data_IF_983307896817
#
_entry.id   IF_983307896817
#
_cell.length_a   1.000
_cell.length_b   1.000
_cell.length_c   1.000
_cell.angle_alpha   90.00
_cell.angle_beta   90.00
_cell.angle_gamma   90.00
#
_symmetry.space_group_name_H-M   'P 1'
#
loop_
_entity.id
_entity.type
_entity.pdbx_description
1 polymer ?
#
# COMPACT_ATOMS: atom_id res chain seq x y z
N UNK A 1 -51.06 -8.91 18.63
CA UNK A 1 -50.22 -9.47 18.37
C UNK A 1 -49.84 -9.58 16.72
N UNK A 2 -49.14 -8.53 16.35
CA UNK A 2 -48.99 -8.04 15.17
C UNK A 2 -47.61 -7.34 14.79
N UNK A 3 -46.43 -7.81 15.63
CA UNK A 3 -45.21 -7.28 15.72
C UNK A 3 -44.11 -7.93 15.80
N UNK A 4 -43.88 -9.13 14.79
CA UNK A 4 -43.02 -10.23 14.94
C UNK A 4 -42.68 -10.48 13.48
N UNK A 5 -43.47 -10.33 12.16
CA UNK A 5 -42.81 -10.65 11.04
C UNK A 5 -42.90 -9.21 9.93
N UNK A 6 -42.27 -7.96 11.01
CA UNK A 6 -41.35 -7.26 10.28
C UNK A 6 -39.65 -7.49 10.10
N UNK A 7 -39.16 -8.43 10.71
CA UNK A 7 -38.26 -9.11 10.77
C UNK A 7 -37.28 -10.04 9.68
N UNK A 8 -37.50 -9.87 8.43
CA UNK A 8 -36.92 -11.20 7.52
C UNK A 8 -36.50 -10.21 6.72
N UNK A 9 -35.55 -9.39 7.33
CA UNK A 9 -34.52 -9.13 6.23
C UNK A 9 -34.60 -9.05 4.72
N UNK A 10 -34.48 -8.42 4.31
CA UNK A 10 -34.22 -7.47 2.78
C UNK A 10 -32.57 -7.62 2.91
N UNK A 11 -32.25 -8.62 2.15
CA UNK A 11 -30.65 -8.71 1.73
C UNK A 11 -30.69 -7.68 1.00
N UNK A 12 -30.86 -6.29 1.43
CA UNK A 12 -30.06 -5.64 0.23
C UNK A 12 -29.01 -5.53 -0.04
N UNK A 13 -28.49 -6.36 -1.24
CA UNK A 13 -27.11 -5.95 -1.58
C UNK A 13 -26.78 -4.73 -1.96
N UNK A 14 -25.87 -3.99 -0.82
CA UNK A 14 -25.25 -3.20 -0.66
C UNK A 14 -24.34 -2.95 -1.52
N UNK A 15 -24.32 -2.65 -2.66
CA UNK A 15 -23.34 -2.47 -3.85
C UNK A 15 -22.79 -1.57 -3.32
N UNK A 16 -21.44 -2.23 -3.16
CA UNK A 16 -20.41 -1.24 -2.97
C UNK A 16 -20.14 -0.32 -4.17
N UNK A 17 -19.98 0.78 -3.52
CA UNK A 17 -20.00 2.10 -4.13
C UNK A 17 -18.39 2.20 -4.67
N UNK A 18 -17.87 1.31 -5.37
CA UNK A 18 -16.82 1.66 -6.05
C UNK A 18 -16.64 3.50 -5.77
N UNK A 19 -15.85 3.92 -4.76
CA UNK A 19 -15.92 5.45 -4.57
C UNK A 19 -14.50 5.88 -5.42
N UNK A 20 -14.40 6.21 -6.61
CA UNK A 20 -13.34 6.69 -7.66
C UNK A 20 -13.30 8.18 -7.15
N UNK A 21 -11.92 8.61 -6.42
CA UNK A 21 -11.49 9.67 -5.72
C UNK A 21 -10.48 10.25 -6.60
N UNK A 22 -11.32 11.54 -7.05
CA UNK A 22 -10.46 12.29 -7.94
C UNK A 22 -9.12 13.48 -7.52
N UNK A 23 -7.88 13.14 -7.58
CA UNK A 23 -6.52 14.31 -7.41
C UNK A 23 -6.35 14.93 -7.96
N UNK A 24 -6.67 16.58 -8.53
CA UNK A 24 -6.49 17.47 -9.01
C UNK A 24 -4.83 18.11 -8.65
N UNK A 25 -4.09 17.61 -9.47
CA UNK A 25 -2.56 18.50 -9.78
C UNK A 25 -2.32 19.81 -10.58
N UNK A 26 -1.81 20.91 -9.69
CA UNK A 26 -1.50 22.14 -11.07
C UNK A 26 -0.58 21.68 -11.15
N UNK A 27 0.16 21.68 -12.51
CA UNK A 27 1.72 21.88 -13.29
C UNK A 27 1.46 23.18 -13.92
N UNK A 28 2.55 23.61 -13.86
CA UNK A 28 3.32 24.74 -14.61
C UNK A 28 3.92 23.78 -16.11
N UNK A 29 4.08 24.85 -16.77
CA UNK A 29 3.97 24.32 -18.99
C UNK A 29 5.35 23.11 -18.86
N UNK A 30 6.54 23.30 -18.24
CA UNK A 30 7.60 22.46 -18.44
C UNK A 30 7.42 21.60 -17.59
N UNK A 31 6.39 21.40 -16.10
CA UNK A 31 6.21 20.11 -15.85
C UNK A 31 5.16 19.52 -16.73
N UNK A 32 4.51 19.80 -17.04
CA UNK A 32 3.92 19.43 -18.40
C UNK A 32 3.82 18.61 -19.32
N UNK A 33 4.89 19.06 -20.25
CA UNK A 33 5.68 18.38 -21.18
C UNK A 33 6.93 17.71 -20.68
N UNK A 34 6.99 17.80 -19.68
CA UNK A 34 7.80 16.42 -18.90
C UNK A 34 7.59 15.24 -18.85
N UNK A 35 6.52 15.25 -17.52
CA UNK A 35 5.37 14.34 -17.50
C UNK A 35 4.82 13.74 -18.58
N UNK A 36 4.12 14.34 -19.91
CA UNK A 36 3.45 14.01 -20.94
C UNK A 36 4.39 13.28 -21.78
N UNK A 37 6.13 13.38 -22.10
CA UNK A 37 6.96 13.26 -22.93
C UNK A 37 7.42 11.78 -21.90
N UNK A 38 7.49 11.57 -20.78
CA UNK A 38 7.65 10.37 -19.98
C UNK A 38 6.63 9.24 -19.76
N UNK A 39 5.41 10.29 -20.25
CA UNK A 39 4.08 8.95 -20.08
C UNK A 39 4.31 8.32 -21.34
N UNK A 40 4.46 9.14 -22.70
CA UNK A 40 4.27 8.49 -23.94
C UNK A 40 5.34 7.49 -23.92
N UNK A 41 6.89 7.97 -23.10
CA UNK A 41 8.14 6.54 -23.35
C UNK A 41 7.55 5.54 -22.47
N UNK A 42 7.17 5.71 -21.08
CA UNK A 42 6.70 4.32 -20.96
C UNK A 42 5.34 3.51 -21.30
N UNK A 43 4.31 4.30 -22.26
CA UNK A 43 3.51 3.83 -22.61
C UNK A 43 2.35 3.88 -21.34
N UNK A 44 2.47 4.61 -20.36
CA UNK A 44 1.43 4.53 -19.11
C UNK A 44 0.78 5.71 -19.07
N UNK A 45 -0.78 5.93 -18.17
CA UNK A 45 -1.16 7.11 -18.08
C UNK A 45 -0.48 8.00 -16.50
N UNK A 46 -0.48 9.18 -16.51
CA UNK A 46 0.05 10.21 -15.46
C UNK A 46 -0.29 9.41 -14.31
N UNK A 47 -1.74 9.39 -14.80
CA UNK A 47 -2.34 8.58 -12.54
C UNK A 47 -1.35 7.31 -12.27
N UNK A 48 -1.05 6.87 -13.58
CA UNK A 48 -0.86 5.55 -12.79
C UNK A 48 0.62 5.40 -12.41
N UNK A 49 1.71 6.46 -13.26
CA UNK A 49 2.76 7.19 -12.85
C UNK A 49 3.08 7.63 -11.12
N UNK A 50 1.67 8.70 -11.50
CA UNK A 50 1.69 8.99 -9.81
C UNK A 50 1.57 8.05 -8.36
N UNK A 51 0.26 7.52 -9.03
CA UNK A 51 0.43 6.22 -8.27
C UNK A 51 1.66 5.40 -7.57
N UNK A 52 2.20 4.61 -8.65
CA UNK A 52 3.33 4.10 -8.49
C UNK A 52 4.39 4.90 -7.89
N UNK A 53 4.50 5.94 -7.96
CA UNK A 53 5.65 6.96 -7.53
C UNK A 53 5.18 7.30 -6.24
N UNK A 54 3.88 7.38 -5.91
CA UNK A 54 3.60 7.77 -4.28
C UNK A 54 3.99 6.76 -3.76
N UNK A 55 3.63 5.52 -3.48
CA UNK A 55 3.30 4.08 -3.36
C UNK A 55 4.76 3.66 -3.05
N UNK A 56 6.02 4.11 -3.96
CA UNK A 56 7.13 3.42 -3.72
C UNK A 56 7.34 4.90 -2.39
N UNK A 57 7.65 5.79 -2.74
CA UNK A 57 7.60 6.94 -1.76
C UNK A 57 7.26 6.54 -0.09
N UNK A 58 6.05 5.66 -0.27
CA UNK A 58 5.75 6.00 1.40
C UNK A 58 6.03 4.21 1.45
N UNK A 59 6.17 3.46 0.28
CA UNK A 59 7.35 1.99 0.93
C UNK A 59 8.79 2.30 1.65
N UNK A 60 9.29 3.17 0.84
CA UNK A 60 10.63 3.67 1.44
C UNK A 60 10.67 4.28 2.91
N UNK A 61 9.78 4.89 2.87
CA UNK A 61 9.68 6.03 4.34
C UNK A 61 9.32 4.48 5.69
N UNK A 62 8.36 3.47 4.99
CA UNK A 62 7.92 2.29 6.22
C UNK A 62 8.83 1.70 6.12
N UNK A 63 9.55 1.06 5.11
CA UNK A 63 10.78 -0.09 5.67
C UNK A 63 11.64 0.62 5.96
N UNK A 64 12.24 1.69 5.98
CA UNK A 64 13.11 2.61 7.00
C UNK A 64 13.07 2.49 8.14
N UNK A 65 11.42 2.78 8.37
CA UNK A 65 10.90 2.80 10.08
C UNK A 65 10.99 1.38 10.79
N UNK A 66 10.48 0.42 9.66
CA UNK A 66 10.67 -0.67 10.27
C UNK A 66 11.84 -1.43 10.42
N UNK A 67 13.11 -0.92 9.24
CA UNK A 67 14.30 -1.45 9.97
C UNK A 67 15.30 -0.46 11.48
N UNK A 68 14.63 0.67 11.27
CA UNK A 68 15.38 0.99 12.57
C UNK A 68 14.78 0.12 13.73
N UNK A 69 13.32 -0.08 13.91
CA UNK A 69 12.66 -0.48 14.86
C UNK A 69 13.68 -2.06 15.54
N UNK A 70 13.42 -2.74 14.22
CA UNK A 70 14.31 -3.63 13.97
C UNK A 70 15.68 -3.77 14.85
N UNK A 71 16.60 -2.52 14.13
CA UNK A 71 17.18 -2.68 14.37
C UNK A 71 18.07 -2.12 16.24
N UNK A 72 16.44 -1.43 16.46
CA UNK A 72 16.83 -1.49 18.15
C UNK A 72 16.42 -2.19 18.71
N UNK A 73 15.82 -3.45 18.43
CA UNK A 73 15.60 -4.73 19.21
C UNK A 73 16.89 -5.58 19.25
N UNK A 74 17.14 -5.65 18.65
CA UNK A 74 18.51 -6.55 17.56
C UNK A 74 19.66 -5.86 19.10
N UNK A 75 19.71 -4.64 19.06
CA UNK A 75 20.70 -3.70 19.67
C UNK A 75 20.64 -3.83 20.78
N UNK A 76 19.37 -4.56 21.69
CA UNK A 76 18.57 -4.88 23.10
C UNK A 76 18.81 -5.63 23.10
N UNK A 77 18.84 -7.12 22.55
CA UNK A 77 19.03 -8.31 22.48
C UNK A 77 19.84 -9.01 20.82
N UNK A 78 21.03 -8.81 21.18
CA UNK A 78 22.05 -8.79 19.98
C UNK A 78 22.14 -11.34 19.74
N UNK A 79 21.76 -11.74 20.46
CA UNK A 79 21.58 -13.04 19.66
C UNK A 79 21.18 -13.31 18.45
N UNK A 80 22.49 -14.08 17.65
CA UNK A 80 22.85 -14.53 16.52
C UNK A 80 23.27 -16.24 16.59
N UNK A 81 21.99 -16.58 15.59
CA UNK A 81 21.96 -18.17 15.63
C UNK A 81 22.99 -18.22 13.79
N UNK A 82 23.55 -19.43 13.78
CA UNK A 82 23.90 -19.62 12.58
C UNK A 82 22.52 -20.06 11.61
N UNK A 83 22.90 -20.53 10.09
CA UNK A 83 21.79 -20.61 9.41
C UNK A 83 21.35 -22.15 9.51
N UNK A 84 21.85 -22.72 10.00
CA UNK A 84 22.18 -24.49 10.42
C UNK A 84 21.57 -24.42 11.87
N UNK A 85 21.79 -23.63 12.63
CA UNK A 85 20.87 -24.03 13.91
C UNK A 85 19.16 -23.10 13.92
N UNK A 86 19.04 -22.19 12.99
CA UNK A 86 18.06 -22.11 13.12
C UNK A 86 16.89 -22.87 12.04
N UNK A 87 17.95 -23.70 11.06
CA UNK A 87 16.81 -24.35 10.75
C UNK A 87 16.66 -25.83 11.55
N UNK A 88 17.42 -25.84 12.34
CA UNK A 88 17.26 -27.29 13.07
C UNK A 88 16.12 -26.94 14.65
N UNK A 89 16.12 -25.31 14.86
CA UNK A 89 14.96 -24.98 15.91
C UNK A 89 13.49 -25.52 15.09
N UNK A 90 13.69 -24.94 13.92
CA UNK A 90 12.29 -25.15 12.68
C UNK A 90 12.13 -26.60 12.40
N UNK A 91 12.71 -27.50 12.68
CA UNK A 91 12.79 -28.89 12.61
C UNK A 91 12.57 -28.86 11.02
N UNK A 92 13.70 -28.29 9.87
CA UNK A 92 13.66 -28.33 8.61
C UNK A 92 14.65 -28.93 8.31
#
# INVERSE_FOLDING_TARGET
MTDTLKMCYNVTQRSEVNIMSTVTIRLNQEEEVFFKSYAQLTGQSLSSLFKKALERDIEDEYDLKIYHQAYDEYKADPETISHADFKKELGL
#
